data_IF_445892847745
#
_entry.id   IF_445892847745
#
_cell.length_a   1.000
_cell.length_b   1.000
_cell.length_c   1.000
_cell.angle_alpha   90.00
_cell.angle_beta   90.00
_cell.angle_gamma   90.00
#
_symmetry.space_group_name_H-M   'P 1'
#
loop_
_entity.id
_entity.type
_entity.pdbx_description
1 polymer ?
#
# COMPACT_ATOMS: atom_id res chain seq x y z
N UNK A 1 11.19 13.84 -7.19
CA UNK A 1 12.11 13.55 -7.74
C UNK A 1 11.50 11.69 -7.70
N UNK A 2 10.88 11.23 -6.38
CA UNK A 2 10.57 10.23 -6.34
C UNK A 2 9.79 9.53 -7.41
N UNK A 3 8.78 10.48 -7.60
CA UNK A 3 7.66 9.72 -8.40
C UNK A 3 8.06 9.45 -9.66
N UNK A 4 8.92 10.57 -10.77
CA UNK A 4 9.46 10.03 -11.67
C UNK A 4 10.73 8.82 -11.90
N UNK A 5 11.28 8.91 -10.91
CA UNK A 5 12.13 7.09 -10.49
C UNK A 5 11.33 6.23 -10.21
N UNK A 6 10.23 6.36 -9.88
CA UNK A 6 8.84 5.21 -9.50
C UNK A 6 8.29 4.75 -10.89
N UNK A 7 8.34 5.52 -11.74
CA UNK A 7 7.61 5.20 -12.68
C UNK A 7 8.57 4.58 -14.00
N UNK A 8 10.04 5.03 -13.67
CA UNK A 8 10.65 4.72 -14.88
C UNK A 8 10.83 3.22 -13.68
N UNK A 9 11.25 2.91 -13.05
CA UNK A 9 11.34 1.46 -12.65
C UNK A 9 9.99 0.70 -12.15
N UNK A 10 8.81 1.17 -12.16
CA UNK A 10 7.90 0.31 -12.89
C UNK A 10 7.89 -0.37 -14.17
N UNK A 11 8.72 0.87 -14.94
CA UNK A 11 8.50 0.65 -16.33
C UNK A 11 9.11 -0.29 -17.12
N UNK A 12 10.28 -0.37 -16.39
CA UNK A 12 11.72 -1.74 -16.31
C UNK A 12 11.38 -2.48 -15.73
N UNK A 13 9.87 -3.31 -14.78
CA UNK A 13 9.58 -3.91 -14.52
C UNK A 13 8.86 -4.80 -15.09
N UNK A 14 7.54 -3.89 -15.85
CA UNK A 14 7.04 -4.25 -16.59
C UNK A 14 7.22 -4.63 -18.02
N UNK A 15 8.37 -3.67 -18.46
CA UNK A 15 8.37 -3.75 -20.16
C UNK A 15 9.18 -4.56 -20.05
N UNK A 16 10.35 -4.86 -19.32
CA UNK A 16 11.32 -5.23 -19.44
C UNK A 16 11.76 -6.53 -18.96
N UNK A 17 10.96 -6.79 -17.60
CA UNK A 17 11.30 -8.15 -16.58
C UNK A 17 12.31 -8.05 -15.92
N UNK A 18 12.85 -6.70 -15.18
CA UNK A 18 13.84 -6.45 -15.02
C UNK A 18 13.74 -6.26 -13.18
N UNK A 19 13.87 -7.62 -12.71
CA UNK A 19 13.57 -7.63 -11.28
C UNK A 19 14.25 -7.12 -10.54
N UNK A 20 15.25 -6.42 -11.12
CA UNK A 20 16.24 -5.40 -10.11
C UNK A 20 15.99 -4.37 -10.18
N UNK A 21 14.90 -4.25 -10.66
CA UNK A 21 13.76 -2.93 -10.76
C UNK A 21 13.55 -2.98 -9.58
N UNK A 22 12.38 -4.08 -9.81
CA UNK A 22 11.29 -4.21 -8.44
C UNK A 22 12.35 -4.13 -7.20
N UNK A 23 13.51 -4.62 -7.01
CA UNK A 23 14.16 -4.85 -5.54
C UNK A 23 14.37 -3.49 -4.96
N UNK A 24 14.53 -2.32 -5.87
CA UNK A 24 14.78 -1.11 -6.10
C UNK A 24 13.61 -0.63 -5.20
N UNK A 25 12.61 -0.58 -5.75
CA UNK A 25 11.13 -0.03 -5.36
C UNK A 25 11.11 -0.68 -3.77
N UNK A 26 11.59 -1.82 -3.76
CA UNK A 26 11.22 -2.35 -2.49
C UNK A 26 11.95 -2.27 -1.46
N UNK A 27 13.01 -2.00 -1.43
CA UNK A 27 14.19 -1.21 -0.42
C UNK A 27 13.85 0.23 -0.32
N UNK A 28 13.25 0.95 -1.65
CA UNK A 28 12.66 2.55 -1.13
C UNK A 28 11.75 2.39 -0.45
N UNK A 29 10.75 1.37 -0.39
CA UNK A 29 9.24 2.01 0.34
C UNK A 29 9.05 0.33 1.28
N UNK A 30 10.15 -0.43 1.64
CA UNK A 30 9.79 -1.49 2.84
C UNK A 30 9.82 -1.45 3.99
N UNK A 31 10.37 0.43 4.57
CA UNK A 31 10.60 0.82 5.95
C UNK A 31 8.95 1.62 6.31
N UNK A 32 8.71 2.32 4.86
CA UNK A 32 7.36 3.25 5.38
C UNK A 32 6.16 2.24 5.08
N UNK A 33 6.41 1.20 4.43
CA UNK A 33 5.41 0.19 4.50
C UNK A 33 5.01 -0.50 5.76
N UNK A 34 6.24 -1.37 6.59
CA UNK A 34 6.19 -1.74 7.33
C UNK A 34 6.06 -1.15 8.57
N UNK A 35 5.96 0.22 8.55
CA UNK A 35 5.78 1.18 9.52
C UNK A 35 4.11 1.07 9.44
N UNK A 36 3.23 1.62 8.27
CA UNK A 36 2.32 1.48 8.01
C UNK A 36 1.15 0.12 9.11
N UNK A 37 2.14 -0.74 9.27
CA UNK A 37 1.48 -1.94 9.35
C UNK A 37 2.24 -1.82 10.75
N UNK A 38 3.46 -1.68 11.15
CA UNK A 38 3.35 -1.50 13.01
C UNK A 38 1.92 -0.75 13.60
N UNK A 39 1.48 0.24 12.44
CA UNK A 39 0.96 1.13 13.22
C UNK A 39 -0.56 0.82 13.10
N UNK A 40 -0.88 0.04 12.42
CA UNK A 40 -2.45 -1.10 11.96
C UNK A 40 -2.43 -2.00 12.93
N UNK A 41 -0.98 -2.77 13.07
CA UNK A 41 -1.53 -3.80 14.04
C UNK A 41 -0.72 -3.53 15.59
N UNK A 42 -0.52 -2.20 15.90
CA UNK A 42 -0.36 -2.09 17.39
C UNK A 42 1.18 -2.36 17.51
N UNK A 43 1.85 -2.76 16.83
CA UNK A 43 3.21 -3.16 17.40
C UNK A 43 3.58 -4.34 17.06
N UNK A 44 2.41 -5.18 16.06
CA UNK A 44 3.09 -6.66 16.01
C UNK A 44 3.82 -6.38 15.08
N UNK A 45 4.81 -7.35 15.65
CA UNK A 45 6.17 -7.34 14.32
C UNK A 45 5.73 -8.03 13.48
N UNK A 46 5.73 -9.30 14.06
CA UNK A 46 5.78 -10.60 13.17
C UNK A 46 4.80 -10.53 11.81
N UNK A 47 3.34 -9.87 12.41
CA UNK A 47 2.59 -9.69 11.50
C UNK A 47 2.57 -8.70 10.67
N UNK A 48 3.32 -7.84 11.45
CA UNK A 48 3.72 -6.53 9.97
C UNK A 48 4.29 -6.89 9.01
N UNK A 49 5.23 -7.96 9.63
CA UNK A 49 6.24 -7.99 8.30
C UNK A 49 5.99 -9.08 7.10
N UNK A 50 5.10 -10.19 7.71
CA UNK A 50 3.81 -10.93 7.32
C UNK A 50 2.99 -9.93 5.85
N UNK A 51 2.82 -8.97 6.54
CA UNK A 51 1.05 -8.11 5.53
C UNK A 51 2.33 -7.15 5.20
N UNK A 52 3.48 -6.96 5.33
CA UNK A 52 4.25 -6.29 4.45
C UNK A 52 4.51 -6.81 3.47
N UNK A 53 5.63 -8.16 3.62
CA UNK A 53 5.41 -9.26 1.91
C UNK A 53 4.87 -9.55 1.28
N UNK A 54 3.36 -9.53 1.85
CA UNK A 54 2.19 -9.66 0.80
C UNK A 54 2.21 -8.94 0.18
N UNK A 55 2.22 -7.68 0.88
CA UNK A 55 1.70 -6.45 -0.05
C UNK A 55 3.11 -5.96 -0.97
N UNK A 56 3.89 -6.50 -1.19
CA UNK A 56 4.92 -6.34 -1.81
C UNK A 56 4.71 -7.46 -3.75
N UNK A 57 4.54 -8.71 -2.68
CA UNK A 57 4.02 -9.88 -3.75
C UNK A 57 3.00 -9.52 -4.44
N UNK A 58 2.20 -8.66 -3.74
CA UNK A 58 0.74 -8.52 -4.46
C UNK A 58 0.48 -7.15 -5.31
N UNK A 59 1.62 -6.16 -4.98
CA UNK A 59 2.51 -4.81 -6.09
C UNK A 59 2.99 -5.56 -7.11
N UNK A 60 3.63 -6.40 -6.57
CA UNK A 60 4.89 -7.13 -8.28
C UNK A 60 3.95 -7.97 -9.29
N UNK A 61 2.72 -8.61 -8.78
CA UNK A 61 2.13 -9.43 -9.47
C UNK A 61 0.76 -8.52 -10.22
N UNK A 62 0.58 -7.59 -9.84
CA UNK A 62 -0.28 -6.87 -10.23
C UNK A 62 0.32 -5.30 -10.69
N UNK A 63 1.98 -5.26 -11.21
CA UNK A 63 1.94 -4.38 -11.38
C UNK A 63 1.90 -3.24 -12.94
N UNK A 64 1.27 -4.47 -13.79
CA UNK A 64 0.85 -3.88 -14.62
C UNK A 64 -0.25 -3.25 -14.68
N UNK A 65 -1.29 -3.92 -13.69
CA UNK A 65 -2.39 -2.98 -13.70
C UNK A 65 -2.15 -1.21 -12.82
N UNK A 66 -0.78 -0.90 -12.86
CA UNK A 66 -0.99 0.51 -12.10
C UNK A 66 -0.69 1.55 -13.69
N UNK A 67 -1.68 2.01 -13.55
CA UNK A 67 -1.96 3.26 -14.56
C UNK A 67 -1.55 4.38 -14.75
N UNK A 68 -0.65 4.56 -13.41
CA UNK A 68 -0.29 6.21 -13.62
C UNK A 68 -1.09 7.35 -13.35
N UNK A 69 -2.27 6.57 -12.61
CA UNK A 69 -3.32 7.51 -12.56
C UNK A 69 -3.34 8.49 -11.18
N UNK A 70 -2.42 7.56 -10.18
CA UNK A 70 -1.69 7.98 -8.86
C UNK A 70 -0.24 8.01 -8.68
N UNK A 71 0.29 8.50 -8.01
CA UNK A 71 1.46 7.83 -7.70
C UNK A 71 1.91 6.43 -7.41
N UNK A 72 3.07 6.33 -7.58
CA UNK A 72 3.29 4.65 -6.90
C UNK A 72 3.06 4.71 -5.69
N UNK A 73 3.04 5.69 -4.87
CA UNK A 73 3.49 5.13 -3.48
C UNK A 73 1.92 5.49 -3.13
N UNK A 74 1.10 5.87 -3.92
CA UNK A 74 -0.18 5.98 -3.33
C UNK A 74 -0.57 4.90 -3.56
N UNK A 75 -0.95 4.30 -4.93
CA UNK A 75 -0.95 3.14 -5.17
C UNK A 75 -0.62 1.41 -4.54
N UNK A 76 0.58 1.69 -4.00
CA UNK A 76 1.21 0.59 -3.01
C UNK A 76 0.43 0.50 -1.80
N UNK A 77 0.00 1.70 -1.50
CA UNK A 77 -0.56 1.65 0.07
C UNK A 77 -2.07 1.22 -0.45
N UNK A 78 -2.08 1.62 -1.25
CA UNK A 78 -3.85 1.02 -1.22
C UNK A 78 -3.99 -0.05 -1.27
N UNK A 79 -3.06 -1.02 -1.57
CA UNK A 79 -2.66 -2.25 -2.09
C UNK A 79 -2.50 -2.73 -0.27
N UNK A 80 -1.44 -2.09 0.32
CA UNK A 80 -1.52 -2.53 2.17
C UNK A 80 -2.47 -2.23 2.65
N UNK A 81 -3.23 -1.39 2.66
CA UNK A 81 -4.84 -0.85 3.11
C UNK A 81 -5.91 -2.10 2.70
N UNK A 82 -5.59 -2.94 1.54
CA UNK A 82 -6.59 -3.73 0.62
C UNK A 82 -6.14 -4.74 1.95
N UNK A 83 -5.07 -5.21 1.97
CA UNK A 83 -4.60 -6.32 2.47
C UNK A 83 -5.07 -6.42 4.20
N UNK A 84 -4.83 -5.14 4.72
CA UNK A 84 -4.92 -5.01 6.20
C UNK A 84 -6.32 -5.63 6.20
N UNK A 85 -7.38 -4.47 5.14
CA UNK A 85 -8.85 -5.03 5.68
C UNK A 85 -9.29 -6.49 5.30
N UNK A 86 -8.61 -7.04 4.25
CA UNK A 86 -8.70 -8.32 4.15
C UNK A 86 -8.32 -9.47 5.02
N UNK A 87 -7.24 -9.17 6.20
CA UNK A 87 -6.64 -9.16 7.43
C UNK A 87 -7.77 -9.42 8.28
N UNK A 88 -8.22 -7.91 8.33
CA UNK A 88 -9.35 -7.95 9.35
C UNK A 88 -10.48 -8.39 9.24
N UNK A 89 -11.47 -8.69 7.92
CA UNK A 89 -12.48 -9.66 8.12
C UNK A 89 -11.78 -11.31 8.30
N UNK A 90 -11.18 -11.38 7.58
CA UNK A 90 -10.97 -12.99 8.37
C UNK A 90 -10.52 -13.14 9.61
N UNK A 91 -10.07 -12.11 10.32
CA UNK A 91 -10.47 -12.36 11.89
C UNK A 91 -11.55 -11.86 12.34
N UNK A 92 -12.22 -11.63 11.84
CA UNK A 92 -13.37 -10.51 12.19
C UNK A 92 -14.28 -12.76 11.89
N UNK A 93 -14.40 -12.79 10.78
CA UNK A 93 -14.83 -14.43 10.99
C UNK A 93 -14.66 -15.59 11.83
N UNK A 94 -12.86 -15.16 12.48
CA UNK A 94 -13.12 -16.14 13.49
C UNK A 94 -13.14 -15.82 14.75
N UNK A 95 -13.25 -14.31 14.79
CA UNK A 95 -13.68 -14.12 16.39
C UNK A 95 -14.69 -13.04 16.49
N UNK A 96 -15.84 -13.20 15.54
CA UNK A 96 -17.19 -12.76 15.78
C UNK A 96 -17.38 -11.45 15.49
N UNK A 97 -16.46 -10.66 15.32
CA UNK A 97 -16.64 -9.07 15.02
C UNK A 97 -17.63 -8.73 14.07
N UNK A 98 -18.55 -7.49 14.27
CA UNK A 98 -19.56 -7.33 13.43
C UNK A 98 -18.76 -6.79 12.02
N UNK A 99 -19.71 -6.72 11.47
CA UNK A 99 -19.06 -6.42 9.58
C UNK A 99 -19.05 -4.71 9.55
N UNK A 100 -20.13 -4.38 10.20
CA UNK A 100 -20.29 -2.52 10.19
C UNK A 100 -19.28 -2.25 10.77
N UNK A 101 -18.95 -2.96 11.90
CA UNK A 101 -17.38 -2.27 12.83
C UNK A 101 -16.36 -2.41 11.52
N UNK A 102 -16.33 -3.59 10.62
CA UNK A 102 -15.04 -3.52 10.04
C UNK A 102 -15.21 -2.33 9.00
N UNK A 103 -16.25 -2.25 8.58
CA UNK A 103 -16.66 -1.20 7.56
C UNK A 103 -15.94 0.18 7.47
N UNK A 104 -16.38 0.03 9.48
CA UNK A 104 -16.37 1.59 9.36
C UNK A 104 -14.81 2.07 9.59
N UNK A 105 -14.30 1.19 10.15
CA UNK A 105 -12.78 1.51 10.50
C UNK A 105 -12.20 1.15 9.03
N UNK A 106 -12.35 0.47 8.35
CA UNK A 106 -11.72 0.72 6.95
C UNK A 106 -11.84 1.81 5.96
N UNK A 107 -12.97 2.41 6.23
CA UNK A 107 -13.11 3.79 5.89
C UNK A 107 -12.52 4.80 6.48
N UNK A 108 -12.40 4.95 7.72
CA UNK A 108 -11.99 5.58 8.26
C UNK A 108 -10.40 6.18 8.04
N UNK A 109 -9.80 4.51 8.05
CA UNK A 109 -8.70 4.48 7.98
C UNK A 109 -8.00 4.84 6.45
N UNK A 110 -8.92 4.44 5.42
CA UNK A 110 -8.63 4.57 4.13
C UNK A 110 -8.92 6.52 3.76
N UNK A 111 -9.57 6.90 4.66
CA UNK A 111 -9.63 8.50 4.70
C UNK A 111 -8.45 9.07 4.81
N UNK A 112 -7.73 8.55 5.98
CA UNK A 112 -6.67 9.10 6.58
C UNK A 112 -5.72 8.92 5.86
N UNK A 113 -5.51 7.80 5.63
CA UNK A 113 -4.21 7.69 4.34
C UNK A 113 -4.41 8.34 2.91
N UNK A 114 -5.59 8.63 2.93
CA UNK A 114 -5.77 9.57 1.37
C UNK A 114 -5.45 11.48 1.85
N UNK A 115 -5.94 11.48 3.15
CA UNK A 115 -5.73 12.79 3.71
C UNK A 115 -4.24 13.35 3.82
N UNK A 116 -3.70 11.96 4.61
CA UNK A 116 -2.03 12.08 5.17
C UNK A 116 -1.50 12.36 3.32
N UNK A 117 -1.85 11.44 2.23
CA UNK A 117 -0.79 11.35 1.20
C UNK A 117 -0.73 12.75 0.59
N UNK A 118 -2.19 13.36 0.52
CA UNK A 118 -2.70 14.60 0.15
C UNK A 118 -1.28 15.21 0.52
N UNK A 119 -1.23 15.45 1.60
CA UNK A 119 -0.34 16.72 2.48
C UNK A 119 0.88 16.21 2.22
N UNK A 120 1.35 15.20 1.79
CA UNK A 120 2.55 14.77 1.49
C UNK A 120 3.07 15.64 0.18
N UNK A 121 2.13 14.99 -0.43
CA UNK A 121 2.31 15.18 -1.81
C UNK A 121 1.89 16.33 -2.16
N UNK A 122 1.65 16.92 -0.95
CA UNK A 122 1.41 18.04 -1.52
C UNK A 122 2.02 19.00 -2.10
N UNK A 123 2.79 18.00 -1.53
CA UNK A 123 3.19 18.06 -2.34
C UNK A 123 2.92 17.17 -3.61
N UNK A 124 2.15 16.54 -3.73
CA UNK A 124 2.05 15.76 -4.42
C UNK A 124 0.99 15.33 -5.24
N UNK A 125 0.09 16.12 -5.39
CA UNK A 125 -0.53 15.95 -6.04
C UNK A 125 -1.26 15.10 -6.13
N UNK A 126 -1.71 14.42 -5.75
CA UNK A 126 -2.87 13.51 -6.37
C UNK A 126 -3.33 13.37 -5.80
N UNK A 127 -3.74 14.18 -4.87
CA UNK A 127 -5.13 13.95 -4.09
C UNK A 127 -6.16 13.57 -4.75
N UNK A 128 -6.61 14.08 -6.19
CA UNK A 128 -7.88 13.88 -6.97
C UNK A 128 -7.66 12.78 -7.43
N UNK A 129 -6.56 11.71 -7.88
CA UNK A 129 -6.82 10.97 -7.56
C UNK A 129 -7.60 9.65 -7.17
N UNK A 130 -7.48 10.03 -6.02
CA UNK A 130 -7.50 8.85 -4.74
C UNK A 130 -8.73 9.15 -4.39
N UNK A 131 -9.29 10.44 -5.37
CA UNK A 131 -11.02 10.16 -4.80
C UNK A 131 -11.52 9.96 -6.31
#
# INVERSE_FOLDING_TARGET
>A
MSQINDIALVAQVVVFKNTRAFDTLVKKYQSPIRRFFLHQTLGDTELSDDLAQETFIKAYTNLASFKNLSSFSTWLYRIAYNIFYDYIRSKKETSGLETWEIDAVYQTEQRQVGEHMDIYRGLSQLKEVER
#
